data_IF_432331084216
#
_entry.id   IF_432331084216
#
_cell.length_a   1.000
_cell.length_b   1.000
_cell.length_c   1.000
_cell.angle_alpha   90.00
_cell.angle_beta   90.00
_cell.angle_gamma   90.00
#
_symmetry.space_group_name_H-M   'P 1'
#
loop_
_entity.id
_entity.type
_entity.pdbx_description
1 polymer ?
#
# COMPACT_ATOMS: atom_id res chain seq x y z
N UNK A 1 22.44 19.35 17.24
CA UNK A 1 22.50 19.81 15.75
C UNK A 1 21.30 19.85 15.17
N UNK A 2 20.94 20.74 14.56
CA UNK A 2 20.07 20.82 13.91
C UNK A 2 20.64 21.23 12.17
N UNK A 3 20.46 20.12 11.29
CA UNK A 3 20.63 20.46 9.82
C UNK A 3 19.27 19.83 8.98
N UNK A 4 18.30 20.96 9.12
CA UNK A 4 16.91 20.36 7.81
C UNK A 4 17.69 20.86 6.25
N UNK A 5 17.55 19.10 5.27
CA UNK A 5 17.67 19.84 3.93
C UNK A 5 16.49 19.12 3.31
N UNK A 6 15.52 19.27 2.53
CA UNK A 6 14.67 19.09 2.42
C UNK A 6 15.16 18.89 1.54
N UNK A 7 14.91 17.30 0.45
CA UNK A 7 14.43 17.09 -0.83
C UNK A 7 13.64 15.44 -0.99
N UNK A 8 12.66 15.57 -0.50
CA UNK A 8 11.42 14.43 -0.87
C UNK A 8 10.25 14.71 -2.00
N UNK A 9 10.74 14.49 -2.97
CA UNK A 9 9.84 15.17 -4.19
C UNK A 9 8.30 14.71 -3.68
N UNK A 10 7.45 15.13 -2.95
CA UNK A 10 6.07 15.02 -2.30
C UNK A 10 5.29 15.15 -3.61
N UNK A 11 4.98 13.92 -4.33
CA UNK A 11 3.87 14.34 -5.37
C UNK A 11 2.90 14.03 -4.51
N UNK A 12 2.16 15.12 -4.45
CA UNK A 12 0.61 15.63 -4.08
C UNK A 12 0.24 14.88 -4.90
N UNK A 13 -0.70 13.65 -5.27
CA UNK A 13 -1.51 13.49 -6.04
C UNK A 13 -2.62 13.75 -5.21
N UNK A 14 -3.14 14.89 -4.92
CA UNK A 14 -4.47 15.37 -4.24
C UNK A 14 -4.79 15.81 -5.58
N UNK A 15 -6.35 15.74 -6.10
CA UNK A 15 -7.41 15.72 -6.90
C UNK A 15 -6.64 16.45 -8.26
N UNK A 16 -7.61 15.72 -9.22
CA UNK A 16 -8.66 15.75 -9.97
C UNK A 16 -9.22 14.35 -10.69
N UNK A 17 -10.10 14.05 -9.67
CA UNK A 17 -11.00 13.13 -10.49
C UNK A 17 -12.58 13.71 -10.96
N UNK A 18 -12.04 15.03 -12.07
CA UNK A 18 -12.86 15.36 -12.68
C UNK A 18 -14.38 14.62 -13.33
N UNK A 19 -15.39 14.60 -12.67
CA UNK A 19 -16.20 14.09 -13.82
C UNK A 19 -16.62 14.03 -15.07
N UNK A 20 -15.80 12.72 -15.89
CA UNK A 20 -16.74 12.36 -17.37
C UNK A 20 -17.74 11.72 -17.07
N UNK A 21 -18.53 11.85 -17.33
CA UNK A 21 -20.13 10.82 -16.85
C UNK A 21 -19.15 9.71 -18.06
N UNK A 22 -19.73 9.12 -17.43
CA UNK A 22 -19.58 7.62 -18.40
C UNK A 22 -18.71 6.22 -17.74
N UNK A 23 -19.50 5.62 -16.50
CA UNK A 23 -18.87 4.07 -16.13
C UNK A 23 -17.25 4.43 -15.90
N UNK A 24 -16.80 5.60 -14.76
CA UNK A 24 -15.25 5.37 -14.05
C UNK A 24 -15.83 3.73 -12.86
N UNK A 25 -15.29 3.06 -12.96
CA UNK A 25 -14.83 2.09 -11.88
C UNK A 25 -14.50 2.67 -10.50
N UNK A 26 -15.29 2.77 -9.42
CA UNK A 26 -14.87 3.55 -8.44
C UNK A 26 -13.69 2.31 -6.98
N UNK A 27 -12.42 2.07 -8.11
CA UNK A 27 -11.56 0.95 -7.35
C UNK A 27 -10.58 1.62 -6.72
N UNK A 28 -10.23 1.15 -5.64
CA UNK A 28 -9.92 2.31 -4.28
C UNK A 28 -8.22 2.11 -5.18
N UNK A 29 -7.26 3.26 -4.98
CA UNK A 29 -6.36 4.11 -5.03
C UNK A 29 -4.75 2.38 -4.60
N UNK A 30 -3.65 1.88 -5.29
CA UNK A 30 -2.84 1.65 -4.92
C UNK A 30 -2.05 2.34 -4.05
N UNK A 31 -1.64 1.34 -2.78
CA UNK A 31 -1.39 2.35 -2.07
C UNK A 31 0.01 2.56 -2.15
N UNK A 32 0.76 3.73 -1.76
CA UNK A 32 1.88 3.78 -2.09
C UNK A 32 3.22 4.02 -0.95
N UNK A 33 4.16 3.22 -0.86
CA UNK A 33 5.26 2.89 -0.01
C UNK A 33 5.92 4.43 0.09
N UNK A 34 5.73 4.88 1.14
CA UNK A 34 6.30 6.51 1.62
C UNK A 34 7.83 6.26 1.93
N UNK A 35 7.84 5.11 3.31
CA UNK A 35 9.13 4.81 4.17
C UNK A 35 9.10 3.29 4.05
N UNK A 36 10.92 3.14 4.56
CA UNK A 36 10.93 1.98 5.07
C UNK A 36 11.93 2.13 5.93
N UNK A 37 11.72 1.22 6.75
CA UNK A 37 12.60 1.13 8.62
C UNK A 37 12.90 -0.19 8.52
N UNK A 38 14.17 -0.45 8.08
CA UNK A 38 15.23 -1.52 8.36
C UNK A 38 16.01 -1.69 9.45
N UNK A 39 15.20 -2.49 10.68
CA UNK A 39 15.52 -2.71 11.74
C UNK A 39 16.70 -3.91 11.84
N UNK A 40 17.03 -4.22 13.01
CA UNK A 40 18.26 -5.71 12.83
C UNK A 40 17.19 -6.90 12.45
N UNK A 41 16.11 -6.79 13.19
CA UNK A 41 15.24 -8.43 12.90
C UNK A 41 13.99 -7.89 11.93
N UNK A 42 13.72 -6.49 11.56
CA UNK A 42 12.30 -6.72 11.40
C UNK A 42 12.78 -5.59 10.13
N UNK A 43 11.50 -5.30 9.26
CA UNK A 43 10.99 -4.43 8.27
C UNK A 43 10.02 -3.94 8.71
N UNK A 44 9.55 -2.61 8.82
CA UNK A 44 8.97 -1.69 8.43
C UNK A 44 8.04 -1.08 7.60
N UNK A 45 7.20 -0.83 7.00
CA UNK A 45 6.75 -0.79 5.84
C UNK A 45 5.64 0.89 6.33
N UNK A 46 5.56 2.17 5.33
CA UNK A 46 5.15 2.90 5.92
C UNK A 46 3.80 2.99 4.31
N UNK A 47 2.93 3.13 4.63
CA UNK A 47 2.40 3.67 2.79
C UNK A 47 1.11 4.72 3.06
N UNK A 48 1.01 5.67 1.71
CA UNK A 48 0.20 6.73 1.96
C UNK A 48 -1.46 5.82 2.20
N UNK A 49 -2.31 6.84 3.15
CA UNK A 49 -3.64 6.45 3.04
C UNK A 49 -4.51 6.58 2.26
N UNK A 50 -5.31 5.40 2.01
CA UNK A 50 -6.20 5.41 0.40
C UNK A 50 -7.70 5.55 1.55
N UNK A 51 -8.13 6.43 0.61
CA UNK A 51 -9.50 6.65 1.19
C UNK A 51 -10.44 5.62 0.96
N UNK A 52 -11.41 5.29 1.74
CA UNK A 52 -12.37 4.62 1.81
C UNK A 52 -11.74 3.05 2.02
N UNK A 53 -10.57 2.49 2.19
CA UNK A 53 -9.68 1.48 2.20
C UNK A 53 -10.45 1.13 3.67
N UNK A 54 -11.15 0.32 3.87
CA UNK A 54 -10.74 -0.26 5.53
C UNK A 54 -10.04 -1.23 5.89
N UNK A 55 -9.40 -1.70 5.38
CA UNK A 55 -8.22 -2.68 5.30
C UNK A 55 -7.22 -2.69 4.41
N UNK A 56 -5.94 -3.07 4.51
CA UNK A 56 -4.66 -3.52 3.57
C UNK A 56 -4.15 -4.77 3.46
N UNK A 57 -4.13 -5.34 2.54
CA UNK A 57 -3.38 -6.67 2.42
C UNK A 57 -2.29 -6.60 2.49
N UNK A 58 -1.28 -7.42 3.15
CA UNK A 58 0.12 -7.54 2.91
C UNK A 58 0.46 -8.39 2.54
N UNK A 59 1.60 -8.51 1.37
CA UNK A 59 2.53 -9.77 0.43
C UNK A 59 3.70 -9.45 0.28
N UNK A 60 4.25 -10.50 0.39
CA UNK A 60 5.53 -10.52 -0.01
C UNK A 60 5.86 -11.46 -0.85
N UNK A 61 7.11 -11.22 -1.33
CA UNK A 61 7.91 -11.78 -2.25
C UNK A 61 9.45 -11.79 -2.01
N UNK A 62 11.06 -13.35 -2.22
CA UNK A 62 11.21 -13.20 -1.98
C UNK A 62 12.89 -12.47 -3.20
N UNK A 63 11.51 -12.45 -4.39
CA UNK A 63 11.74 -12.46 -5.95
C UNK A 63 10.78 -11.19 -6.54
N UNK A 64 11.49 -10.04 -7.33
CA UNK A 64 10.86 -8.68 -7.27
C UNK A 64 9.84 -9.39 -8.24
N UNK A 65 9.70 -9.99 -9.59
CA UNK A 65 9.14 -10.06 -10.08
C UNK A 65 8.53 -11.91 -10.22
N UNK A 66 8.63 -12.06 -8.72
CA UNK A 66 7.95 -13.72 -8.47
C UNK A 66 7.03 -13.97 -7.93
N UNK A 67 6.29 -15.29 -7.63
CA UNK A 67 5.49 -14.71 -6.62
C UNK A 67 5.09 -14.42 -5.08
N UNK A 68 4.10 -13.44 -5.31
CA UNK A 68 3.87 -12.80 -3.63
C UNK A 68 2.56 -13.76 -2.77
N UNK A 69 3.24 -14.03 -1.54
CA UNK A 69 2.21 -14.44 -0.90
C UNK A 69 1.93 -13.42 0.27
N UNK A 70 0.61 -13.77 0.28
CA UNK A 70 -0.18 -13.34 1.68
C UNK A 70 0.93 -13.63 2.80
N UNK A 71 1.15 -12.23 3.94
CA UNK A 71 1.59 -12.62 4.97
C UNK A 71 1.04 -12.26 6.30
N UNK A 72 0.17 -10.81 5.95
CA UNK A 72 -0.80 -10.54 6.92
C UNK A 72 -1.88 -9.35 6.59
N UNK A 73 -2.82 -8.64 7.29
CA UNK A 73 -3.28 -7.81 6.96
C UNK A 73 -3.50 -7.05 7.73
N UNK A 74 -3.48 -5.52 7.54
CA UNK A 74 -3.51 -4.44 8.53
C UNK A 74 -4.69 -2.99 8.45
N UNK A 75 -5.45 -2.61 9.65
CA UNK A 75 -6.72 -1.25 9.04
C UNK A 75 -5.70 0.17 9.24
N UNK A 76 -4.54 0.17 9.54
CA UNK A 76 -3.30 1.24 9.93
C UNK A 76 -2.72 1.06 8.16
N UNK A 77 -2.28 2.10 8.12
CA UNK A 77 -0.97 2.62 6.64
C UNK A 77 0.39 2.08 6.87
N UNK A 78 0.22 1.07 8.11
CA UNK A 78 2.02 0.21 7.94
C UNK A 78 2.05 -0.91 8.26
N UNK A 79 2.83 -1.67 8.35
CA UNK A 79 3.24 -2.98 8.93
C UNK A 79 4.49 -3.25 9.30
N UNK A 80 4.88 -3.90 10.37
CA UNK A 80 6.24 -4.56 10.40
C UNK A 80 6.32 -5.72 10.38
N UNK A 81 6.85 -6.52 9.20
CA UNK A 81 7.64 -7.70 9.23
C UNK A 81 8.68 -8.37 10.20
N UNK A 82 8.49 -9.04 11.81
CA UNK A 82 9.69 -9.72 12.48
C UNK A 82 9.77 -10.94 11.67
N UNK A 83 9.31 -11.28 10.80
CA UNK A 83 9.26 -12.92 10.08
C UNK A 83 10.80 -12.52 9.04
N UNK A 84 11.05 -11.83 9.09
CA UNK A 84 12.61 -11.97 7.92
C UNK A 84 13.56 -12.54 8.82
N UNK A 85 14.25 -13.54 7.70
CA UNK A 85 15.56 -13.42 7.64
C UNK A 85 17.26 -12.38 7.30
N UNK A 86 18.45 -12.28 8.12
CA UNK A 86 18.87 -11.45 7.58
C UNK A 86 19.95 -12.03 6.52
N UNK A 87 20.43 -10.90 6.09
CA UNK A 87 20.63 -11.24 4.38
C UNK A 87 19.63 -11.40 3.47
N UNK A 88 18.17 -11.97 3.43
CA UNK A 88 17.53 -11.83 2.66
C UNK A 88 16.74 -10.90 2.43
N UNK A 89 16.88 -10.58 0.85
CA UNK A 89 16.21 -9.53 0.29
C UNK A 89 14.50 -10.03 0.15
N UNK A 90 14.07 -8.98 0.60
CA UNK A 90 12.51 -8.71 0.22
C UNK A 90 11.57 -7.73 0.11
N UNK A 91 11.06 -8.05 -1.48
CA UNK A 91 10.12 -7.57 -1.97
C UNK A 91 8.54 -7.30 -1.70
N UNK A 92 7.92 -5.79 -0.81
CA UNK A 92 6.34 -5.58 -0.59
C UNK A 92 5.44 -5.49 -1.78
N UNK A 93 4.50 -6.28 -1.80
CA UNK A 93 3.19 -5.00 -2.27
C UNK A 93 1.84 -4.85 -1.24
N UNK A 94 1.41 -3.99 -1.74
CA UNK A 94 0.26 -4.09 -0.42
C UNK A 94 -1.02 -3.49 -1.31
N UNK A 95 -2.23 -3.79 -1.11
CA UNK A 95 -3.55 -3.99 -1.59
C UNK A 95 -4.56 -2.89 -0.34
N UNK A 96 -5.23 -2.07 -0.95
CA UNK A 96 -6.39 -1.68 -0.33
C UNK A 96 -7.34 -2.28 -0.74
N UNK A 97 -8.36 -2.97 1.01
CA UNK A 97 -9.46 -3.21 0.77
C UNK A 97 -10.68 -2.03 1.22
N UNK A 98 -12.12 -2.62 0.47
CA UNK A 98 -12.41 -2.27 1.45
C UNK A 98 -14.00 -3.46 1.12
N UNK A 99 -15.11 -3.62 2.29
CA UNK A 99 -15.94 -4.89 2.63
C UNK A 99 -17.27 -3.91 2.01
N UNK A 100 -17.19 -2.57 1.53
CA UNK A 100 -18.52 -2.30 0.66
C UNK A 100 -18.50 -2.65 -0.51
N UNK A 101 -20.28 -3.08 -0.74
CA UNK A 101 -20.45 -3.36 -1.84
C UNK A 101 -20.50 -2.80 -3.13
N UNK A 102 -19.66 -1.96 -2.82
CA UNK A 102 -19.41 -0.66 -4.30
C UNK A 102 -18.75 -1.96 -5.43
N UNK A 103 -17.99 -2.39 -5.57
CA UNK A 103 -17.29 -3.13 -6.01
C UNK A 103 -18.22 -4.43 -6.72
N UNK A 104 -19.17 -4.93 -6.44
CA UNK A 104 -19.92 -6.21 -7.07
C UNK A 104 -21.58 -5.68 -7.49
N UNK A 105 -21.85 -4.98 -7.21
CA UNK A 105 -23.25 -4.98 -7.90
C UNK A 105 -23.76 -4.30 -8.83
N UNK A 106 -22.79 -3.48 -9.38
CA UNK A 106 -22.62 -3.66 -11.05
C UNK A 106 -22.32 -4.23 -12.29
N UNK A 107 -22.29 -5.47 -11.80
CA UNK A 107 -21.87 -6.39 -13.07
C UNK A 107 -22.94 -7.58 -12.75
N UNK A 108 -23.97 -7.31 -11.74
CA UNK A 108 -25.00 -8.73 -12.36
C UNK A 108 -26.49 -8.10 -13.20
N UNK A 109 -26.42 -7.29 -14.48
CA UNK A 109 -27.32 -6.79 -14.77
C UNK A 109 -27.29 -7.23 -16.10
#
# INVERSE_FOLDING_TARGET
MKKKILSVTLVIVMMLSSTISGFAEYRLARPVIEDIDIGKNSIKIDWAYVPHADEYDIYRSTSKDGKYKYIDSNDESWYRDYSIKKGTRYYYKVRAISYSDYDNSYLSK
#
